data_IF_388975743037
#
_entry.id   IF_388975743037
#
_cell.length_a   1.000
_cell.length_b   1.000
_cell.length_c   1.000
_cell.angle_alpha   90.00
_cell.angle_beta   90.00
_cell.angle_gamma   90.00
#
_symmetry.space_group_name_H-M   'P 1'
#
loop_
_entity.id
_entity.type
_entity.pdbx_description
1 polymer ?
#
# COMPACT_ATOMS: atom_id res chain seq x y z
N UNK A 1 6.67 -11.00 12.80
CA UNK A 1 7.32 -10.14 11.85
C UNK A 1 7.32 -8.56 12.22
N UNK A 2 8.08 -7.59 12.87
CA UNK A 2 7.93 -6.20 12.80
C UNK A 2 8.49 -5.71 10.93
N UNK A 3 8.33 -4.59 11.02
CA UNK A 3 8.25 -3.90 9.96
C UNK A 3 9.53 -3.65 9.25
N UNK A 4 11.00 -4.01 10.21
CA UNK A 4 12.11 -4.02 9.40
C UNK A 4 12.32 -5.38 9.02
N UNK A 5 11.81 -6.27 9.32
CA UNK A 5 12.20 -7.92 8.64
C UNK A 5 11.54 -7.40 7.51
N UNK A 6 9.69 -7.02 7.68
CA UNK A 6 9.27 -7.27 6.31
C UNK A 6 9.94 -6.35 4.89
N UNK A 7 11.02 -5.56 5.61
CA UNK A 7 11.61 -4.27 4.90
C UNK A 7 13.12 -5.08 3.91
N UNK A 8 13.77 -5.89 5.27
CA UNK A 8 14.89 -6.71 4.53
C UNK A 8 13.94 -7.74 3.61
N UNK A 9 13.25 -8.34 3.87
CA UNK A 9 12.28 -9.31 2.63
C UNK A 9 12.12 -8.89 1.50
N UNK A 10 11.16 -7.76 1.51
CA UNK A 10 11.55 -6.75 0.13
C UNK A 10 12.83 -6.44 -0.56
N UNK A 11 13.92 -6.26 -0.55
CA UNK A 11 15.16 -5.93 -0.39
C UNK A 11 15.73 -7.43 -1.39
N UNK A 12 15.50 -7.99 -0.14
CA UNK A 12 15.82 -9.57 -0.51
C UNK A 12 15.27 -10.16 -1.56
N UNK A 13 13.55 -10.05 -1.97
CA UNK A 13 12.60 -10.82 -3.38
C UNK A 13 13.06 -9.34 -4.20
N UNK A 14 13.56 -8.15 -3.78
CA UNK A 14 13.46 -6.91 -5.29
C UNK A 14 13.52 -7.91 -6.28
N UNK A 15 14.34 -8.57 -7.01
CA UNK A 15 14.78 -9.13 -7.97
C UNK A 15 13.70 -9.58 -8.83
N UNK A 16 12.46 -10.42 -7.87
CA UNK A 16 11.53 -11.20 -8.13
C UNK A 16 10.63 -10.20 -8.73
N UNK A 17 10.50 -8.78 -8.54
CA UNK A 17 9.53 -7.60 -8.60
C UNK A 17 10.26 -7.21 -10.08
N UNK A 18 11.07 -7.65 -10.35
CA UNK A 18 11.73 -6.82 -11.56
C UNK A 18 12.35 -5.19 -10.86
N UNK A 19 12.93 -4.94 -10.02
CA UNK A 19 13.27 -3.89 -9.21
C UNK A 19 14.90 -4.28 -8.51
N UNK A 20 15.36 -3.51 -8.20
CA UNK A 20 17.01 -3.86 -7.23
C UNK A 20 16.63 -3.30 -6.45
N UNK A 21 18.02 -4.34 -5.43
CA UNK A 21 17.82 -4.19 -3.51
C UNK A 21 17.85 -2.67 -3.36
N UNK A 22 19.00 -2.48 -4.19
CA UNK A 22 18.97 -0.57 -4.18
C UNK A 22 18.14 0.48 -4.03
N UNK A 23 17.20 0.12 -5.32
CA UNK A 23 15.90 0.69 -5.65
C UNK A 23 14.88 0.59 -4.07
N UNK A 24 14.31 -0.60 -3.75
CA UNK A 24 13.60 -0.87 -2.38
C UNK A 24 14.01 -0.35 -1.60
N UNK A 25 15.78 -0.30 -1.09
CA UNK A 25 15.89 0.24 0.16
C UNK A 25 16.15 1.84 -0.32
N UNK A 26 15.87 2.51 -1.23
CA UNK A 26 15.77 4.28 -0.78
C UNK A 26 14.63 4.82 -0.96
N UNK A 27 13.78 3.78 -1.54
CA UNK A 27 11.97 3.85 -0.86
C UNK A 27 11.23 3.05 0.58
N UNK A 28 12.69 2.63 1.26
CA UNK A 28 12.35 1.44 2.67
C UNK A 28 11.96 2.46 3.61
N UNK A 29 12.71 3.64 3.90
CA UNK A 29 11.93 4.89 4.67
C UNK A 29 10.40 5.71 4.65
N UNK A 30 9.77 5.29 3.72
CA UNK A 30 8.83 5.80 3.58
C UNK A 30 7.67 4.72 3.71
N UNK A 31 7.94 3.84 2.84
CA UNK A 31 6.77 1.82 3.30
C UNK A 31 6.93 1.86 4.90
N UNK A 32 8.05 2.45 5.79
CA UNK A 32 8.43 2.02 7.06
C UNK A 32 7.79 3.38 8.11
N UNK A 33 7.31 4.49 7.13
CA UNK A 33 6.32 5.46 7.91
C UNK A 33 4.97 5.15 7.59
N UNK A 34 4.97 4.82 6.23
CA UNK A 34 3.66 4.72 6.29
C UNK A 34 2.87 3.34 6.93
N UNK A 35 3.60 2.32 7.15
CA UNK A 35 3.43 1.23 7.74
C UNK A 35 3.35 1.32 9.14
N UNK A 36 3.79 2.33 9.96
CA UNK A 36 4.01 2.80 11.25
C UNK A 36 2.14 3.54 11.22
N UNK A 37 2.13 3.94 10.40
CA UNK A 37 0.09 4.78 10.75
C UNK A 37 -0.54 3.42 10.74
N UNK A 38 -0.45 2.30 10.30
CA UNK A 38 -1.41 1.47 10.57
C UNK A 38 -1.34 0.73 11.73
N UNK A 39 -2.21 0.00 12.17
CA UNK A 39 -2.46 -0.77 13.76
C UNK A 39 -1.94 -2.15 13.67
N UNK A 40 -2.19 -3.11 12.34
CA UNK A 40 -1.54 -4.44 11.84
C UNK A 40 -0.70 -4.10 10.95
N UNK A 41 0.81 -5.24 11.23
CA UNK A 41 2.11 -5.44 10.63
C UNK A 41 1.49 -6.35 9.49
N UNK A 42 0.34 -6.88 9.30
CA UNK A 42 -0.08 -7.88 8.20
C UNK A 42 -1.28 -7.31 7.66
N UNK A 43 -1.83 -7.74 6.62
CA UNK A 43 -3.40 -7.31 6.55
C UNK A 43 -4.19 -8.48 5.22
N UNK A 44 -4.96 -8.69 5.53
CA UNK A 44 -5.62 -9.79 4.87
C UNK A 44 -6.43 -9.02 2.79
N UNK A 45 -5.64 -9.36 2.62
CA UNK A 45 -6.12 -9.36 0.52
C UNK A 45 -7.00 -10.02 0.10
N UNK A 46 -8.26 -9.64 -0.18
CA UNK A 46 -8.87 -10.60 -1.10
C UNK A 46 -8.43 -10.54 -2.70
N UNK A 47 -8.57 -11.60 -3.23
CA UNK A 47 -8.05 -11.54 -4.44
C UNK A 47 -8.61 -13.07 -5.18
N UNK A 48 -8.63 -12.69 -6.66
CA UNK A 48 -9.02 -13.88 -7.47
C UNK A 48 -8.40 -15.20 -7.49
N UNK A 49 -8.64 -16.63 -8.44
CA UNK A 49 -8.18 -17.28 -8.58
C UNK A 49 -7.02 -17.37 -9.39
N UNK A 50 -7.00 -16.12 -10.24
CA UNK A 50 -5.64 -15.52 -11.20
C UNK A 50 -4.85 -14.65 -10.21
N UNK A 51 -4.72 -14.23 -8.81
CA UNK A 51 -3.89 -14.10 -7.73
C UNK A 51 -4.04 -12.55 -7.95
N UNK A 52 -5.22 -11.75 -8.41
CA UNK A 52 -5.56 -10.51 -9.18
C UNK A 52 -6.28 -9.65 -7.64
N UNK A 53 -5.51 -8.90 -7.05
CA UNK A 53 -6.30 -8.31 -6.33
C UNK A 53 -7.70 -7.55 -6.34
N UNK A 54 -8.63 -8.01 -5.56
CA UNK A 54 -10.14 -7.34 -5.71
C UNK A 54 -9.97 -6.32 -5.32
N UNK A 55 -10.32 -5.61 -6.48
CA UNK A 55 -10.56 -4.20 -6.71
C UNK A 55 -12.21 -3.30 -6.94
N UNK A 56 -12.37 -2.36 -6.18
CA UNK A 56 -13.71 -1.96 -6.30
C UNK A 56 -13.44 -0.56 -6.52
N UNK A 57 -14.15 -0.95 -7.49
CA UNK A 57 -14.71 1.01 -8.41
C UNK A 57 -15.41 1.95 -7.51
N UNK A 58 -14.91 2.81 -6.70
CA UNK A 58 -16.21 3.87 -5.87
C UNK A 58 -16.34 5.01 -7.39
N UNK A 59 -18.09 5.30 -7.48
CA UNK A 59 -18.17 6.64 -8.27
C UNK A 59 -18.39 7.39 -7.53
N UNK A 60 -17.97 8.48 -7.81
CA UNK A 60 -19.14 10.11 -7.13
C UNK A 60 -20.21 9.78 -7.24
N UNK A 61 -21.03 10.31 -6.22
CA UNK A 61 -22.63 10.29 -6.70
C UNK A 61 -23.29 11.00 -7.11
N UNK A 62 -22.52 12.31 -7.40
CA UNK A 62 -23.34 13.44 -8.32
C UNK A 62 -21.80 13.76 -9.54
N UNK A 63 -21.34 13.43 -9.36
CA UNK A 63 -20.14 12.97 -11.26
C UNK A 63 -19.23 11.86 -11.05
N UNK A 64 -20.63 11.42 -11.79
CA UNK A 64 -20.28 9.43 -12.43
C UNK A 64 -18.84 10.24 -13.17
N UNK A 65 -18.50 11.08 -13.30
CA UNK A 65 -16.92 10.87 -14.20
C UNK A 65 -16.07 10.71 -13.33
N UNK A 66 -16.07 11.24 -11.54
CA UNK A 66 -14.95 10.85 -11.10
C UNK A 66 -15.06 9.31 -10.39
N UNK A 67 -14.34 8.42 -10.79
CA UNK A 67 -14.20 7.32 -10.37
C UNK A 67 -12.58 7.23 -9.58
N UNK A 68 -12.92 6.52 -8.76
CA UNK A 68 -11.76 5.68 -7.86
C UNK A 68 -11.22 4.67 -7.64
N UNK A 69 -10.22 3.76 -8.24
CA UNK A 69 -10.51 2.35 -7.83
C UNK A 69 -9.65 2.37 -6.80
N UNK A 70 -10.43 0.95 -5.56
CA UNK A 70 -9.85 1.25 -4.17
C UNK A 70 -9.56 -0.49 -4.51
N UNK A 71 -8.87 -1.01 -3.14
CA UNK A 71 -8.66 -2.29 -2.50
C UNK A 71 -8.74 -2.46 -1.28
N UNK A 72 -9.47 -3.32 -0.45
CA UNK A 72 -9.74 -3.27 0.76
C UNK A 72 -8.97 -4.20 1.65
N UNK A 73 -7.75 -3.86 2.36
CA UNK A 73 -7.38 -4.58 3.36
C UNK A 73 -7.77 -4.83 4.62
N UNK A 74 -8.06 -6.48 5.20
CA UNK A 74 -8.79 -6.05 6.22
C UNK A 74 -7.78 -7.17 7.16
N UNK A 75 -8.22 -6.75 8.47
CA UNK A 75 -7.06 -7.05 10.07
C UNK A 75 -7.71 -8.17 10.08
N UNK A 76 -8.39 -9.29 9.56
CA UNK A 76 -8.32 -10.59 9.84
C UNK A 76 -9.37 -11.32 8.95
N UNK A 77 -9.50 -12.72 8.60
CA UNK A 77 -10.33 -13.52 7.91
C UNK A 77 -11.97 -13.36 7.89
N UNK A 78 -12.28 -13.08 9.57
CA UNK A 78 -13.17 -12.74 10.03
C UNK A 78 -14.22 -11.42 9.50
N UNK A 79 -13.26 -10.16 9.21
CA UNK A 79 -13.24 -8.90 8.89
C UNK A 79 -13.56 -9.05 7.28
N UNK A 80 -13.16 -9.89 6.20
CA UNK A 80 -13.07 -10.31 5.32
C UNK A 80 -14.86 -10.91 5.04
N UNK A 81 -14.56 -11.91 5.92
CA UNK A 81 -15.86 -12.96 5.65
C UNK A 81 -17.64 -11.82 6.11
N UNK A 82 -16.82 -10.53 6.72
CA UNK A 82 -17.91 -9.92 7.57
C UNK A 82 -18.47 -8.71 6.37
N UNK A 83 -17.11 -8.25 5.61
CA UNK A 83 -17.36 -7.18 4.64
C UNK A 83 -18.67 -7.17 3.52
N UNK A 84 -19.04 -6.07 3.39
CA UNK A 84 -20.29 -6.03 2.48
C UNK A 84 -19.34 -5.67 0.78
N UNK A 85 -18.17 -5.48 1.03
CA UNK A 85 -16.99 -5.26 -0.11
C UNK A 85 -16.64 -6.42 -0.59
N UNK A 86 -16.56 -7.43 0.01
CA UNK A 86 -16.23 -8.54 -0.56
C UNK A 86 -17.29 -9.48 -1.03
N UNK A 87 -17.52 -10.04 -2.60
CA UNK A 87 -17.99 -10.93 -3.02
C UNK A 87 -18.41 -12.58 -2.17
N UNK A 88 -19.20 -12.48 -2.01
CA UNK A 88 -19.71 -14.50 -1.53
C UNK A 88 -19.25 -15.30 -2.78
N UNK A 89 -18.58 -15.01 -3.47
CA UNK A 89 -17.43 -15.94 -4.29
C UNK A 89 -16.71 -16.50 -3.85
N UNK A 90 -17.12 -18.27 -3.86
CA UNK A 90 -15.94 -19.28 -3.30
C UNK A 90 -14.50 -19.25 -4.02
N UNK A 91 -14.62 -18.61 -5.27
CA UNK A 91 -13.43 -18.36 -6.08
C UNK A 91 -12.67 -16.95 -5.38
N UNK A 92 -12.89 -16.26 -4.46
CA UNK A 92 -12.40 -14.98 -4.19
C UNK A 92 -11.39 -16.22 -2.52
N UNK A 93 -10.49 -16.00 -2.41
CA UNK A 93 -9.52 -16.33 -1.29
C UNK A 93 -9.17 -14.98 -0.72
N UNK A 94 -8.76 -14.51 0.57
CA UNK A 94 -8.36 -13.58 1.50
C UNK A 94 -6.53 -14.04 1.81
N UNK A 95 -5.58 -13.65 1.56
CA UNK A 95 -4.16 -14.35 1.66
C UNK A 95 -3.42 -12.75 2.57
N UNK A 96 -3.11 -13.07 3.75
CA UNK A 96 -2.56 -12.38 4.47
C UNK A 96 -0.69 -11.64 3.85
N UNK A 97 -0.92 -10.65 3.78
CA UNK A 97 -0.03 -9.96 3.27
C UNK A 97 1.26 -8.78 4.18
N UNK A 98 2.26 -9.14 4.64
CA UNK A 98 2.85 -7.63 4.98
C UNK A 98 2.20 -6.39 4.55
N UNK A 99 2.18 -5.43 5.48
CA UNK A 99 1.46 -4.03 5.38
C UNK A 99 2.52 -3.51 4.37
N UNK A 100 3.95 -3.40 4.41
CA UNK A 100 5.24 -3.13 3.38
C UNK A 100 5.12 -3.41 2.23
N UNK A 101 4.87 -5.24 2.24
CA UNK A 101 4.64 -5.23 0.79
C UNK A 101 3.14 -5.00 -0.06
N UNK A 102 2.02 -4.85 0.85
CA UNK A 102 0.89 -4.07 0.12
C UNK A 102 1.29 -2.80 -0.16
N UNK A 103 2.29 -2.04 0.91
CA UNK A 103 3.08 -0.67 0.00
C UNK A 103 3.52 -0.59 -1.22
N UNK A 104 3.92 -1.23 -1.17
CA UNK A 104 5.25 -1.63 -2.49
C UNK A 104 4.95 -2.00 -3.50
N UNK A 105 3.28 -3.18 -3.53
CA UNK A 105 3.02 -3.38 -5.14
C UNK A 105 1.98 -2.86 -5.39
N UNK A 106 1.55 -1.58 -4.48
CA UNK A 106 0.49 -0.59 -4.74
C UNK A 106 1.18 0.16 -5.80
N UNK A 107 2.58 0.66 -5.63
CA UNK A 107 3.22 1.18 -6.60
C UNK A 107 3.02 0.62 -8.40
N UNK A 108 3.12 -0.71 -8.46
CA UNK A 108 3.67 -1.62 -9.73
C UNK A 108 1.73 -1.63 -10.17
N UNK A 109 0.45 -1.52 -9.39
CA UNK A 109 -0.54 -1.53 -10.02
C UNK A 109 -1.50 -0.77 -10.11
N UNK A 110 -1.03 -0.25 -12.23
CA UNK A 110 -1.46 1.16 -12.16
C UNK A 110 -2.72 1.33 -12.04
N UNK A 111 -3.48 0.70 -12.29
CA UNK A 111 -5.43 1.26 -11.86
C UNK A 111 -5.72 1.04 -10.75
N UNK A 112 -5.02 1.47 -9.59
CA UNK A 112 -4.82 1.12 -8.21
C UNK A 112 -4.88 3.08 -8.13
N UNK A 113 -6.18 3.23 -7.15
CA UNK A 113 -6.21 4.79 -6.70
C UNK A 113 -5.54 4.93 -5.12
N UNK A 114 -6.23 3.75 -4.26
CA UNK A 114 -5.92 3.60 -3.01
C UNK A 114 -6.21 2.52 -2.14
N UNK A 115 -5.23 2.09 -1.49
CA UNK A 115 -5.92 1.27 -0.24
C UNK A 115 -6.21 1.71 0.90
N UNK A 116 -7.44 0.75 1.40
CA UNK A 116 -8.57 1.25 2.46
C UNK A 116 -7.98 0.21 3.82
N UNK A 117 -7.23 0.32 4.94
CA UNK A 117 -6.52 -0.23 5.79
C UNK A 117 -8.00 -0.63 6.69
N UNK A 118 -8.25 -1.16 6.73
CA UNK A 118 -9.53 -1.71 8.26
C UNK A 118 -8.55 -2.42 9.22
N UNK A 119 -9.20 -1.38 10.66
CA UNK A 119 -8.02 -1.78 11.93
C UNK A 119 -9.02 -2.85 12.64
N UNK A 120 -10.51 -3.24 12.30
CA UNK A 120 -11.05 -3.99 13.37
C UNK A 120 -12.15 -4.33 12.70
N UNK A 121 -12.47 -6.09 12.98
CA UNK A 121 -13.56 -6.68 12.37
C UNK A 121 -15.01 -6.36 12.48
N UNK A 122 -15.32 -5.16 13.48
CA UNK A 122 -16.67 -4.86 14.19
C UNK A 122 -16.73 -3.54 13.27
N UNK A 123 -15.98 -2.66 12.59
CA UNK A 123 -15.87 -1.12 12.43
C UNK A 123 -15.53 -1.10 10.40
N UNK A 124 -15.80 -1.57 9.68
CA UNK A 124 -15.84 -2.21 8.03
C UNK A 124 -15.80 -0.30 7.69
N UNK A 125 -16.52 0.50 8.05
CA UNK A 125 -17.40 1.82 7.59
C UNK A 125 -15.67 2.92 7.52
N UNK A 126 -14.85 2.57 8.45
CA UNK A 126 -13.75 3.89 8.51
C UNK A 126 -12.69 2.75 8.72
N UNK A 127 -11.38 3.44 7.96
CA UNK A 127 -10.28 3.01 7.51
C UNK A 127 -9.19 4.15 7.09
N UNK A 128 -8.13 3.85 7.55
CA UNK A 128 -6.91 4.23 7.06
C UNK A 128 -6.75 4.24 5.73
N UNK A 129 -6.99 5.24 4.77
CA UNK A 129 -6.56 4.90 3.71
C UNK A 129 -5.55 5.30 3.08
N UNK A 130 -4.32 5.19 2.35
CA UNK A 130 -3.47 5.59 1.82
C UNK A 130 -3.42 5.53 0.33
N UNK A 131 -3.55 6.83 -0.49
CA UNK A 131 -3.56 6.81 -1.75
C UNK A 131 -1.78 6.58 -2.48
N UNK A 132 -1.89 6.15 -3.73
CA UNK A 132 -0.74 6.00 -4.57
C UNK A 132 -0.38 7.72 -4.94
N UNK A 133 -1.17 8.28 -5.13
CA UNK A 133 -0.31 9.52 -5.11
C UNK A 133 0.15 10.10 -4.13
N UNK A 134 -0.13 10.00 -3.05
CA UNK A 134 0.53 10.42 -1.81
C UNK A 134 1.77 9.56 -1.66
N UNK A 135 1.76 8.20 -1.90
CA UNK A 135 2.66 7.41 -1.74
C UNK A 135 4.24 7.77 -2.30
N UNK A 136 3.60 8.19 -3.73
CA UNK A 136 4.71 8.32 -4.98
C UNK A 136 5.51 9.76 -4.66
N UNK A 137 3.89 10.76 -4.24
CA UNK A 137 4.64 12.14 -3.86
C UNK A 137 5.54 12.35 -2.66
N UNK A 138 5.43 11.38 -1.36
CA UNK A 138 6.67 10.86 -0.33
C UNK A 138 8.08 10.35 -1.34
N UNK A 139 7.90 9.77 -2.19
CA UNK A 139 8.84 8.82 -2.32
C UNK A 139 9.43 9.82 -3.52
N UNK A 140 8.95 10.87 -4.21
CA UNK A 140 9.53 11.88 -5.38
C UNK A 140 10.10 13.24 -3.95
N UNK A 141 9.61 13.44 -3.19
CA UNK A 141 10.30 14.26 -2.06
C UNK A 141 11.44 13.70 -1.45
N UNK A 142 11.47 12.02 -1.38
CA UNK A 142 12.81 11.84 -1.12
C UNK A 142 13.87 11.77 -1.70
N UNK A 143 13.72 11.60 -2.45
CA UNK A 143 14.79 11.60 -3.75
C UNK A 143 15.26 13.11 -4.14
N UNK A 144 13.78 14.43 -4.44
CA UNK A 144 14.81 15.29 -3.75
C UNK A 144 15.83 15.79 -2.93
N UNK A 145 15.26 15.21 -1.65
CA UNK A 145 16.27 15.57 -0.50
C UNK A 145 17.43 15.05 -0.63
N UNK A 146 17.22 13.86 -0.89
CA UNK A 146 18.31 12.90 -1.54
C UNK A 146 19.73 13.86 -2.37
N UNK A 147 18.81 14.40 -3.33
CA UNK A 147 19.72 14.79 -4.76
C UNK A 147 20.25 16.63 -4.15
N UNK A 148 19.66 16.94 -2.89
CA UNK A 148 20.61 18.15 -2.41
C UNK A 148 22.34 18.10 -1.93
N UNK A 149 23.03 18.36 -2.35
CA UNK A 149 24.17 17.90 -1.73
C UNK A 149 24.40 20.15 -1.72
N UNK A 150 25.08 19.40 0.16
CA UNK A 150 25.80 20.83 1.01
C UNK A 150 24.97 21.83 0.30
N UNK A 151 24.11 22.48 0.99
CA UNK A 151 24.19 24.16 1.32
C UNK A 151 25.32 24.77 1.82
N UNK A 152 26.07 25.32 0.52
CA UNK A 152 27.20 25.93 0.88
C UNK A 152 26.53 27.69 1.17
N UNK A 153 26.96 28.16 1.83
CA UNK A 153 26.43 29.24 2.32
C UNK A 153 26.74 30.70 1.53
N UNK A 154 26.23 31.45 0.85
CA UNK A 154 26.09 31.98 -0.44
C UNK A 154 27.07 33.57 0.30
N UNK A 155 27.87 33.05 1.40
CA UNK A 155 28.59 34.67 2.10
C UNK A 155 30.01 34.02 2.37
N UNK A 156 30.67 33.37 1.24
CA UNK A 156 32.32 33.81 1.03
C UNK A 156 32.43 34.58 -0.19
N UNK A 157 32.87 36.09 -0.77
CA UNK A 157 33.57 36.41 -1.68
C UNK A 157 33.20 37.84 -1.79
#
# INVERSE_FOLDING_TARGET
MDTDQQIQILVDQAPQYGVTAAEVEKIAPILKALAQQLQHPQYYIPQTSEQGWLMTTLTHRTQPELSKNVVYAFPNLKAVSASPHVPKDPQVIALPMPATHILFQMLAIKPLDSIVFFETSDNLQSGTEISRKNLQDSIHQLVETQRSPFGLPSDIA
#
